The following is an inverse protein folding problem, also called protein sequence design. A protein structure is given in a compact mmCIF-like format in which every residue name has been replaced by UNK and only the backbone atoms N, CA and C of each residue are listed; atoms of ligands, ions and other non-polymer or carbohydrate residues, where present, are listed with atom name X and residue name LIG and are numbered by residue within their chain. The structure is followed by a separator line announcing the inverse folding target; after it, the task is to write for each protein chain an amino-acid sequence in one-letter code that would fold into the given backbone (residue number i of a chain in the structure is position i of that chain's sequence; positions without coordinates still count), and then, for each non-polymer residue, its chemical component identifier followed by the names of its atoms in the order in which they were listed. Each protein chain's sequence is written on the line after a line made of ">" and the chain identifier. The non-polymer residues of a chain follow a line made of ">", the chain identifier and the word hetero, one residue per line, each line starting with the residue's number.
data_IF_062649978620
#
_entry.id   IF_062649978620
#
_cell.length_a   1.000
_cell.length_b   1.000
_cell.length_c   1.000
_cell.angle_alpha   90.00
_cell.angle_beta   90.00
_cell.angle_gamma   90.00
#
_symmetry.space_group_name_H-M   'P 1'
#
loop_
_entity.id
_entity.type
_entity.pdbx_description
1 polymer ?
#
# COMPACT_ATOMS: atom_id res chain seq x y z
N UNK A 1 4.67 -22.59 13.33
CA UNK A 1 3.28 -21.75 12.82
C UNK A 1 4.10 -20.65 12.19
N UNK A 2 4.34 -20.39 11.25
CA UNK A 2 4.88 -18.88 10.82
C UNK A 2 3.62 -18.25 10.94
N UNK A 3 3.82 -16.81 12.23
CA UNK A 3 2.44 -15.74 11.71
C UNK A 3 2.74 -15.17 10.65
N UNK A 4 1.82 -15.34 10.13
CA UNK A 4 1.41 -14.52 8.82
C UNK A 4 1.28 -13.24 9.31
N UNK A 5 1.49 -12.06 8.76
CA UNK A 5 1.35 -11.16 8.95
C UNK A 5 0.35 -10.21 8.39
N UNK A 6 -0.72 -9.97 9.00
CA UNK A 6 -1.70 -9.28 8.73
C UNK A 6 -1.33 -7.53 8.75
N UNK A 7 -0.42 -6.95 7.68
CA UNK A 7 -0.51 -5.39 7.83
C UNK A 7 -1.90 -4.57 8.33
N UNK A 8 -1.80 -3.72 9.43
CA UNK A 8 -2.90 -2.55 9.55
C UNK A 8 -1.83 -1.26 9.32
N UNK A 9 -2.08 -0.56 8.59
CA UNK A 9 -1.73 1.17 8.50
C UNK A 9 -1.77 1.82 10.26
N UNK A 10 -1.21 2.02 10.34
CA UNK A 10 -1.12 3.21 11.56
C UNK A 10 -2.32 4.61 11.99
N UNK A 11 -2.84 4.22 12.62
CA UNK A 11 -4.10 5.56 12.90
C UNK A 11 -3.56 6.69 12.50
N UNK A 12 -2.17 7.12 12.81
CA UNK A 12 -1.56 8.74 12.74
C UNK A 12 -1.76 8.66 10.96
N UNK A 13 -1.75 7.65 9.94
CA UNK A 13 -1.82 7.92 8.63
C UNK A 13 -3.08 7.81 8.17
N UNK A 14 -3.23 8.82 6.91
CA UNK A 14 -4.51 9.05 6.16
C UNK A 14 -4.05 8.86 5.06
N UNK A 15 -5.31 8.18 3.88
CA UNK A 15 -4.59 7.87 2.54
C UNK A 15 -5.81 8.87 1.91
N UNK A 16 -5.38 9.30 1.27
CA UNK A 16 -6.36 10.39 -0.36
C UNK A 16 -5.99 10.45 -1.61
N UNK A 17 -6.90 11.06 -1.70
CA UNK A 17 -6.28 10.95 -3.74
C UNK A 17 -7.09 12.72 -3.98
N UNK A 18 -6.37 13.63 -4.01
CA UNK A 18 -6.38 14.73 -4.66
C UNK A 18 -6.35 15.07 -6.23
N UNK A 19 -7.41 15.43 -6.04
CA UNK A 19 -7.45 15.94 -8.02
C UNK A 19 -7.09 17.24 -7.79
N UNK A 20 -6.18 17.26 -8.92
CA UNK A 20 -5.69 18.64 -8.87
C UNK A 20 -5.67 19.25 -10.70
N UNK A 21 -5.54 20.31 -10.99
CA UNK A 21 -5.52 20.99 -12.09
C UNK A 21 -4.03 20.38 -12.97
N UNK A 22 -3.15 18.88 -12.52
CA UNK A 22 -2.29 18.54 -13.03
C UNK A 22 -2.39 17.55 -13.11
N UNK A 23 -3.20 16.85 -12.64
CA UNK A 23 -4.09 15.31 -12.69
C UNK A 23 -4.09 14.80 -10.95
N UNK A 24 -4.50 13.97 -11.30
CA UNK A 24 -5.04 13.13 -9.73
C UNK A 24 -4.11 12.51 -8.97
N UNK A 25 -3.12 13.54 -7.86
CA UNK A 25 -2.15 12.85 -7.10
C UNK A 25 -2.93 11.97 -6.20
N UNK A 26 -1.72 11.13 -5.59
CA UNK A 26 -1.92 10.32 -4.29
C UNK A 26 -1.25 11.06 -2.95
N UNK A 27 -1.88 11.10 -1.93
CA UNK A 27 -1.07 11.47 -0.87
C UNK A 27 -1.24 10.33 0.16
N UNK A 28 -0.09 10.36 0.96
CA UNK A 28 -0.77 9.72 2.54
C UNK A 28 -0.07 10.82 3.58
N UNK A 29 -0.73 11.23 4.28
CA UNK A 29 -0.83 12.31 5.72
C UNK A 29 -0.55 11.41 6.35
N UNK A 30 0.91 11.93 7.27
CA UNK A 30 0.87 11.55 8.68
C UNK A 30 0.74 12.55 9.67
N UNK A 31 -0.47 12.47 10.36
CA UNK A 31 -1.83 13.16 11.13
C UNK A 31 -0.73 13.54 12.20
N UNK A 32 -0.02 12.90 12.97
CA UNK A 32 1.06 13.47 14.20
C UNK A 32 2.13 14.30 13.72
N UNK A 33 2.63 14.03 12.37
CA UNK A 33 3.82 14.67 12.14
C UNK A 33 3.30 15.83 11.72
N UNK A 34 2.02 16.27 10.78
CA UNK A 34 1.93 17.12 9.73
C UNK A 34 2.16 16.50 8.63
N UNK A 35 3.38 15.57 8.32
CA UNK A 35 4.46 15.66 7.27
C UNK A 35 2.97 14.64 6.09
N UNK A 36 3.28 15.12 4.62
CA UNK A 36 3.02 14.13 3.79
C UNK A 36 4.14 13.92 2.59
N UNK A 37 3.81 12.64 2.19
CA UNK A 37 4.25 11.69 1.15
C UNK A 37 3.20 11.39 -0.24
N UNK A 38 4.26 12.04 -1.63
CA UNK A 38 3.63 11.49 -2.55
C UNK A 38 3.51 10.11 -3.40
N UNK A 39 3.10 9.25 -2.77
CA UNK A 39 3.45 8.28 -3.02
C UNK A 39 2.92 7.67 -4.59
N UNK A 40 3.74 7.03 -5.31
CA UNK A 40 3.73 6.11 -6.49
C UNK A 40 2.09 5.28 -6.08
N UNK A 41 1.92 4.61 -7.41
CA UNK A 41 0.44 3.93 -7.33
C UNK A 41 0.26 2.56 -6.75
N UNK A 42 1.42 1.84 -6.73
CA UNK A 42 2.05 1.13 -6.08
C UNK A 42 1.83 0.80 -4.66
N UNK A 43 2.55 1.95 -4.15
CA UNK A 43 2.55 2.33 -2.56
C UNK A 43 1.08 2.59 -2.21
N UNK A 44 1.08 3.27 -2.55
CA UNK A 44 -0.56 4.13 -2.58
C UNK A 44 -1.57 2.86 -2.59
N UNK A 45 -1.73 2.21 -3.54
CA UNK A 45 -2.76 0.73 -3.66
C UNK A 45 -2.27 -0.32 -2.69
N UNK A 46 -0.86 -0.28 -2.35
CA UNK A 46 -0.37 -1.66 -1.12
C UNK A 46 -1.06 -0.86 0.28
N UNK A 47 -1.17 0.21 0.92
CA UNK A 47 -1.28 1.00 2.00
C UNK A 47 -2.85 1.38 2.18
N UNK A 48 -3.72 1.03 0.80
CA UNK A 48 -5.01 0.43 1.09
C UNK A 48 -5.71 -0.55 1.36
N UNK A 49 -4.64 -1.52 0.95
CA UNK A 49 -5.23 -2.99 1.86
C UNK A 49 -4.57 -3.07 2.98
N UNK A 50 -3.88 -2.46 3.67
CA UNK A 50 -3.45 -2.81 5.18
C UNK A 50 -4.39 -2.28 5.82
N UNK A 51 -5.49 -3.71 5.84
CA UNK A 51 -6.68 -3.44 7.26
C UNK A 51 -6.53 -4.35 8.13
N UNK A 52 -5.35 -5.15 7.94
CA UNK A 52 -5.26 -6.16 8.69
C UNK A 52 -6.57 -7.40 8.87
N UNK A 53 -6.83 -7.54 7.69
CA UNK A 53 -7.88 -8.76 7.39
C UNK A 53 -7.51 -9.51 6.36
N UNK A 54 -5.96 -9.36 5.87
CA UNK A 54 -5.90 -10.03 5.02
C UNK A 54 -4.32 -10.10 5.41
N UNK A 55 -3.20 -11.30 4.97
CA UNK A 55 -2.70 -11.76 5.08
C UNK A 55 -1.19 -10.86 3.86
N UNK A 56 0.11 -10.18 4.35
CA UNK A 56 1.22 -9.81 3.39
C UNK A 56 1.12 -10.11 2.04
N UNK A 57 1.29 -12.02 1.97
CA UNK A 57 1.80 -12.64 0.99
C UNK A 57 0.00 -12.44 -0.35
N UNK A 58 -0.99 -12.26 0.60
CA UNK A 58 -2.23 -12.17 -0.01
C UNK A 58 -2.67 -10.97 -0.49
N UNK A 59 -2.09 -9.64 -0.13
CA UNK A 59 -1.95 -8.10 -0.57
C UNK A 59 -0.62 -8.53 -1.98
N UNK A 60 0.52 -9.07 -1.47
CA UNK A 60 1.05 -8.72 -2.69
C UNK A 60 0.50 -9.78 -4.07
N UNK A 61 0.23 -10.75 -3.49
CA UNK A 61 -0.58 -11.69 -4.90
C UNK A 61 -1.67 -11.03 -5.53
N UNK A 62 -2.41 -10.07 -5.06
CA UNK A 62 -3.35 -9.32 -5.36
C UNK A 62 -2.95 -8.01 -6.37
N UNK A 63 -1.76 -7.48 -6.17
CA UNK A 63 -1.15 -6.32 -6.58
C UNK A 63 -0.51 -6.78 -7.81
N UNK A 64 0.20 -7.99 -7.67
CA UNK A 64 1.11 -8.27 -8.90
C UNK A 64 -0.30 -8.57 -9.73
N UNK A 65 -0.80 -9.58 -10.04
CA UNK A 65 -1.87 -9.59 -10.87
C UNK A 65 -2.88 -8.21 -11.35
N UNK A 66 -2.97 -7.19 -10.52
CA UNK A 66 -3.35 -6.11 -10.89
C UNK A 66 -2.32 -5.72 -11.68
N UNK A 67 -0.80 -5.47 -11.68
CA UNK A 67 0.01 -5.01 -12.23
C UNK A 67 0.40 -5.39 -13.47
N UNK A 68 -0.03 -6.96 -13.69
CA UNK A 68 0.50 -7.74 -14.62
C UNK A 68 1.84 -8.37 -14.13
N UNK A 69 2.66 -8.32 -13.06
CA UNK A 69 3.76 -8.50 -12.92
C UNK A 69 3.95 -9.88 -12.50
N UNK A 70 4.76 -10.71 -12.29
CA UNK A 70 5.01 -12.00 -12.11
C UNK A 70 4.98 -11.99 -10.32
N UNK A 71 4.66 -12.62 -9.61
CA UNK A 71 4.66 -12.83 -8.10
C UNK A 71 6.26 -13.02 -7.88
N UNK A 72 6.33 -12.38 -6.98
CA UNK A 72 8.15 -12.25 -6.86
C UNK A 72 8.46 -13.86 -5.70
N UNK A 73 7.98 -15.00 -6.59
CA UNK A 73 8.91 -16.22 -5.67
C UNK A 73 10.51 -16.15 -6.17
N UNK A 74 10.84 -15.52 -7.43
CA UNK A 74 11.86 -15.81 -8.00
C UNK A 74 13.27 -15.33 -7.47
N UNK A 75 12.94 -13.86 -6.43
CA UNK A 75 14.61 -13.37 -6.12
C UNK A 75 14.71 -14.08 -5.23
N UNK A 76 14.68 -15.38 -4.48
CA UNK A 76 15.06 -15.92 -3.31
C UNK A 76 15.60 -17.18 -3.30
N UNK A 77 16.33 -17.46 -4.58
CA UNK A 77 17.53 -18.87 -5.02
C UNK A 77 18.99 -18.11 -4.91
#
# INVERSE_FOLDING_TARGET
>A
MKLKMCPVLSKEFSLSKVITEEGDNTVIYNTASRGKAYPNTATYEFAKRCRGDKPLEEIIAELSRMSGEPMVNECMN
#
